data_IF_789833939298
#
_entry.id   IF_789833939298
#
_cell.length_a   1.000
_cell.length_b   1.000
_cell.length_c   1.000
_cell.angle_alpha   90.00
_cell.angle_beta   90.00
_cell.angle_gamma   90.00
#
_symmetry.space_group_name_H-M   'P 1'
#
loop_
_entity.id
_entity.type
_entity.pdbx_description
1 polymer ?
#
# COMPACT_ATOMS: atom_id res chain seq x y z
N UNK A 1 -6.20 -2.06 2.94
CA UNK A 1 -5.35 -0.95 1.73
C UNK A 1 -4.05 -0.74 1.66
N UNK A 2 -3.81 -0.78 0.12
CA UNK A 2 -2.36 -0.38 -0.07
C UNK A 2 -2.20 0.94 -0.32
N UNK A 3 -1.16 1.22 -0.61
CA UNK A 3 -0.57 2.40 -1.04
C UNK A 3 0.65 3.18 -1.80
N UNK A 4 0.73 4.13 -2.35
CA UNK A 4 2.03 4.90 -2.63
C UNK A 4 2.55 5.83 -1.81
N UNK A 5 3.97 5.66 -1.41
CA UNK A 5 4.51 6.66 -0.56
C UNK A 5 5.78 7.47 -1.59
N UNK A 6 5.92 9.12 -1.18
CA UNK A 6 6.78 9.77 -1.86
C UNK A 6 8.16 9.35 -0.95
N UNK A 7 9.20 9.23 -0.95
CA UNK A 7 10.39 9.02 0.17
C UNK A 7 11.49 9.77 -0.65
N UNK A 8 12.00 10.52 0.35
CA UNK A 8 13.25 11.63 -0.04
C UNK A 8 14.11 10.36 -0.07
N UNK A 9 15.13 10.21 -1.17
CA UNK A 9 16.43 9.75 -1.05
C UNK A 9 17.77 9.91 -0.10
N UNK A 10 17.95 8.71 0.43
CA UNK A 10 19.15 9.07 1.37
C UNK A 10 20.83 9.98 0.59
N UNK A 11 20.74 9.78 -0.67
CA UNK A 11 21.42 10.20 -1.40
C UNK A 11 21.39 11.92 -1.99
N UNK A 12 20.01 12.49 -1.81
CA UNK A 12 19.78 13.22 -2.01
C UNK A 12 20.95 14.62 -1.70
N UNK A 13 21.40 15.72 -2.67
CA UNK A 13 22.32 17.01 -2.47
C UNK A 13 21.33 17.91 -1.75
N UNK A 14 20.10 17.87 -1.69
CA UNK A 14 18.93 18.45 -1.33
C UNK A 14 17.73 18.35 -0.24
N UNK A 15 18.13 17.81 0.82
CA UNK A 15 17.47 17.47 1.47
C UNK A 15 16.53 18.43 2.01
N UNK A 16 16.81 19.40 2.34
CA UNK A 16 16.08 20.29 3.19
C UNK A 16 14.68 20.68 2.26
N UNK A 17 15.04 21.23 0.59
CA UNK A 17 14.00 21.31 -0.29
C UNK A 17 12.93 20.10 -0.70
N UNK A 18 13.85 19.20 -0.54
CA UNK A 18 13.10 17.84 -1.35
C UNK A 18 12.36 17.55 0.36
N UNK A 19 12.42 17.95 1.01
CA UNK A 19 11.61 17.89 2.32
C UNK A 19 10.11 18.79 2.13
N UNK A 20 10.68 19.90 2.06
CA UNK A 20 9.83 21.27 1.88
C UNK A 20 8.70 20.81 0.93
N UNK A 21 9.53 20.11 -0.05
CA UNK A 21 8.52 19.89 -1.06
C UNK A 21 7.78 18.99 -0.89
N UNK A 22 7.88 17.37 -0.16
CA UNK A 22 7.06 16.91 0.34
C UNK A 22 6.05 17.14 0.98
N UNK A 23 6.84 18.05 1.76
CA UNK A 23 5.62 18.49 3.01
C UNK A 23 4.16 19.00 2.05
N UNK A 24 4.61 20.05 1.44
CA UNK A 24 3.31 20.62 0.31
C UNK A 24 2.84 19.49 -0.49
N UNK A 25 3.89 18.27 -0.71
CA UNK A 25 3.10 17.61 -2.10
C UNK A 25 1.86 16.72 -1.50
N UNK A 26 2.02 16.24 -0.24
CA UNK A 26 1.41 15.50 1.18
C UNK A 26 0.14 16.17 2.13
N UNK A 27 0.43 17.61 1.55
CA UNK A 27 -0.60 18.43 2.26
C UNK A 27 -1.91 18.83 1.70
N UNK A 28 -2.80 19.13 2.57
CA UNK A 28 -3.99 19.71 2.37
C UNK A 28 -4.36 20.98 2.21
N UNK A 29 -4.71 21.53 0.76
CA UNK A 29 -4.65 22.23 0.01
C UNK A 29 -3.22 22.30 -0.65
N UNK A 30 -2.65 21.33 -0.84
CA UNK A 30 -1.27 21.15 -1.51
C UNK A 30 -1.71 19.68 -2.48
N UNK A 31 -0.35 19.65 -2.73
CA UNK A 31 -0.17 18.53 -3.82
C UNK A 31 -1.30 17.50 -4.22
N UNK A 32 -1.94 16.82 -2.75
CA UNK A 32 -2.83 15.50 -2.38
C UNK A 32 -4.30 16.18 -2.34
N UNK A 33 -4.65 17.59 -2.25
CA UNK A 33 -5.58 17.92 -2.51
C UNK A 33 -5.83 17.94 -4.35
N UNK A 34 -5.13 18.76 -5.01
CA UNK A 34 -5.00 18.83 -6.57
C UNK A 34 -5.09 17.46 -7.38
N UNK A 35 -4.58 16.84 -6.73
CA UNK A 35 -3.97 15.05 -7.44
C UNK A 35 -6.15 14.86 -7.22
N UNK A 36 -6.65 14.81 -5.93
CA UNK A 36 -7.71 14.08 -5.49
C UNK A 36 -8.68 15.00 -6.73
N UNK A 37 -9.17 16.51 -6.43
CA UNK A 37 -10.13 17.23 -7.54
C UNK A 37 -9.85 16.89 -8.78
N UNK A 38 -8.61 16.32 -9.62
CA UNK A 38 -8.04 15.68 -10.99
C UNK A 38 -9.06 14.38 -10.93
N UNK A 39 -8.96 13.12 -9.65
CA UNK A 39 -9.12 12.22 -9.79
C UNK A 39 -8.52 11.25 -9.85
N UNK A 40 -6.95 11.58 -10.07
CA UNK A 40 -5.91 10.73 -10.25
C UNK A 40 -6.28 9.85 -8.88
N UNK A 41 -6.26 10.32 -8.00
CA UNK A 41 -5.76 9.43 -6.19
C UNK A 41 -7.58 9.31 -5.52
N UNK A 42 -7.18 8.45 -4.78
CA UNK A 42 -8.09 8.47 -3.61
C UNK A 42 -7.40 9.17 -2.60
N UNK A 43 -7.43 10.04 -1.60
CA UNK A 43 -6.88 10.71 -0.65
C UNK A 43 -6.66 9.67 0.71
N UNK A 44 -6.15 10.27 0.67
CA UNK A 44 -4.87 9.86 1.92
C UNK A 44 -5.50 10.13 3.33
N UNK A 45 -5.27 11.43 3.37
CA UNK A 45 -5.95 12.89 4.26
C UNK A 45 -7.18 12.82 4.55
N UNK A 46 -7.61 12.58 5.74
CA UNK A 46 -9.14 12.64 6.48
C UNK A 46 -9.59 13.98 6.15
N UNK A 47 -8.59 15.02 5.88
CA UNK A 47 -9.22 16.55 6.22
C UNK A 47 -9.62 16.77 4.22
N UNK A 48 -9.07 16.13 3.19
CA UNK A 48 -8.99 15.97 2.34
C UNK A 48 -10.38 14.76 1.54
N UNK A 49 -10.52 14.10 2.28
CA UNK A 49 -11.37 12.61 2.07
C UNK A 49 -12.78 13.25 2.13
N UNK A 50 -12.82 14.39 3.45
CA UNK A 50 -13.88 14.57 3.57
C UNK A 50 -14.28 16.23 3.39
N UNK A 51 -13.55 17.00 2.07
CA UNK A 51 -13.78 17.92 1.68
C UNK A 51 -14.53 17.58 0.13
N UNK A 52 -14.89 18.92 -0.14
CA UNK A 52 -15.49 19.15 -1.69
C UNK A 52 -14.46 18.50 -2.84
N UNK A 53 -12.92 18.31 -2.47
CA UNK A 53 -12.33 17.88 -3.31
C UNK A 53 -12.73 16.82 -3.84
N UNK A 54 -12.70 15.92 -2.84
CA UNK A 54 -13.21 14.22 -2.79
C UNK A 54 -15.05 14.61 -3.41
N UNK A 55 -15.33 14.64 -2.24
CA UNK A 55 -16.65 14.51 -2.00
C UNK A 55 -17.74 15.15 -2.63
N UNK A 56 -17.71 15.48 -4.34
CA UNK A 56 -18.24 16.03 -5.21
C UNK A 56 -19.65 14.85 -6.14
N UNK A 57 -20.34 15.59 -6.50
CA UNK A 57 -21.44 14.94 -7.27
C UNK A 57 -20.71 14.24 -8.70
N UNK A 58 -19.59 14.21 -8.98
CA UNK A 58 -18.89 14.02 -9.72
C UNK A 58 -18.85 12.25 -9.32
N UNK A 59 -18.89 10.87 -10.79
CA UNK A 59 -18.62 9.81 -10.52
C UNK A 59 -17.16 9.67 -10.63
N UNK A 60 -17.34 8.55 -9.55
CA UNK A 60 -18.47 7.61 -9.17
C UNK A 60 -19.04 7.83 -7.84
N UNK A 61 -20.25 7.95 -7.88
CA UNK A 61 -21.53 7.94 -6.65
C UNK A 61 -21.07 7.74 -5.53
N UNK A 62 -21.65 7.89 -4.47
CA UNK A 62 -21.40 7.02 -3.29
C UNK A 62 -19.92 7.27 -2.58
N UNK A 63 -19.45 8.29 -2.90
CA UNK A 63 -17.86 8.07 -2.49
C UNK A 63 -17.58 8.23 -0.95
N UNK A 64 -18.27 7.95 0.03
CA UNK A 64 -18.40 7.92 1.17
C UNK A 64 -18.27 6.13 1.68
N UNK A 65 -18.92 5.40 0.44
CA UNK A 65 -18.36 4.04 0.75
C UNK A 65 -16.65 3.70 0.48
N UNK A 66 -15.91 4.37 -0.53
CA UNK A 66 -14.65 4.46 -0.38
C UNK A 66 -13.93 5.22 0.83
N UNK A 67 -14.34 5.89 1.46
CA UNK A 67 -14.29 6.05 3.13
C UNK A 67 -14.56 5.37 4.09
N UNK A 68 -15.62 4.27 3.83
CA UNK A 68 -15.94 3.17 4.99
C UNK A 68 -14.89 2.34 4.86
N UNK A 69 -14.66 1.73 3.57
CA UNK A 69 -13.84 0.63 3.14
C UNK A 69 -12.42 1.11 3.93
N UNK A 70 -11.88 2.07 3.77
CA UNK A 70 -10.53 2.37 3.72
C UNK A 70 -10.57 2.41 5.03
N UNK A 71 -11.63 3.39 6.03
CA UNK A 71 -11.71 3.01 7.17
C UNK A 71 -11.59 1.97 8.05
N UNK A 72 -12.22 0.46 7.34
CA UNK A 72 -12.20 -0.69 7.89
C UNK A 72 -11.17 -1.37 7.31
N UNK A 73 -9.91 -0.86 6.64
CA UNK A 73 -8.91 -1.48 6.90
C UNK A 73 -7.62 -1.53 7.39
N UNK A 74 -8.04 -2.84 8.05
CA UNK A 74 -6.72 -2.36 9.39
C UNK A 74 -5.15 -2.64 9.04
N UNK A 75 -4.07 -2.21 9.73
CA UNK A 75 -2.96 -2.29 9.45
C UNK A 75 -2.27 -3.58 9.98
N UNK A 76 -1.61 -3.89 9.23
CA UNK A 76 -0.78 -5.09 9.76
C UNK A 76 -1.53 -6.05 8.45
N UNK A 77 -1.96 -5.75 7.31
CA UNK A 77 -2.06 -6.72 6.19
C UNK A 77 -1.12 -6.88 5.39
N UNK A 78 -0.04 -6.01 5.45
CA UNK A 78 1.37 -6.41 4.90
C UNK A 78 2.23 -6.71 5.70
N UNK A 79 3.32 -7.52 4.98
CA UNK A 79 4.65 -7.30 5.52
C UNK A 79 5.59 -5.95 5.62
N UNK A 80 5.75 -5.56 6.96
CA UNK A 80 6.63 -3.88 7.11
C UNK A 80 7.98 -4.31 7.69
N UNK A 81 8.44 -5.31 7.13
CA UNK A 81 9.96 -5.55 7.26
C UNK A 81 10.73 -5.48 6.46
N UNK A 82 12.47 -5.46 6.41
CA UNK A 82 13.51 -5.28 5.24
C UNK A 82 13.02 -5.95 3.85
N UNK A 83 12.82 -7.59 4.39
CA UNK A 83 13.27 -8.73 3.13
C UNK A 83 11.41 -8.93 2.84
N UNK A 84 10.65 -8.26 3.18
CA UNK A 84 9.10 -8.19 2.90
C UNK A 84 9.06 -8.56 1.27
N UNK A 85 9.54 -7.89 0.51
CA UNK A 85 9.89 -7.36 -1.17
C UNK A 85 10.67 -9.02 -1.52
N UNK A 86 11.45 -9.42 -0.99
CA UNK A 86 12.13 -10.74 -1.68
C UNK A 86 11.00 -11.92 -1.07
N UNK A 87 10.79 -12.08 0.29
CA UNK A 87 9.89 -13.26 0.71
C UNK A 87 8.46 -12.87 -0.34
N UNK A 88 7.60 -11.70 -0.27
CA UNK A 88 6.68 -11.38 -1.29
C UNK A 88 6.87 -12.37 -3.09
N UNK A 89 8.07 -11.96 -3.20
CA UNK A 89 8.47 -11.88 -5.03
C UNK A 89 8.81 -13.46 -5.11
N UNK A 90 9.39 -13.83 -4.10
CA UNK A 90 9.93 -15.23 -4.15
C UNK A 90 9.16 -16.48 -4.25
N UNK A 91 8.80 -16.26 -2.91
CA UNK A 91 7.62 -17.59 -2.18
C UNK A 91 5.82 -17.18 -2.19
N UNK A 92 5.73 -16.19 -1.65
CA UNK A 92 4.30 -15.93 -1.51
C UNK A 92 3.48 -15.83 -3.22
N UNK A 93 4.11 -14.87 -4.15
CA UNK A 93 3.30 -14.59 -4.93
C UNK A 93 3.25 -15.85 -6.16
N UNK A 94 4.52 -15.92 -6.40
CA UNK A 94 4.54 -17.50 -7.16
C UNK A 94 3.89 -18.47 -6.59
N UNK A 95 3.64 -19.14 -5.45
CA UNK A 95 2.90 -19.64 -5.07
C UNK A 95 1.17 -19.56 -5.18
N UNK A 96 1.04 -18.15 -4.61
CA UNK A 96 -0.65 -18.02 -5.25
C UNK A 96 -0.47 -17.77 -7.02
N UNK A 97 0.24 -17.73 -7.62
CA UNK A 97 0.36 -18.01 -9.02
C UNK A 97 0.00 -19.32 -9.04
N UNK A 98 0.26 -19.71 -8.83
CA UNK A 98 0.20 -21.56 -8.85
C UNK A 98 -1.64 -22.20 -8.82
N UNK A 99 -1.43 -21.59 -7.57
CA UNK A 99 -2.68 -21.88 -7.13
C UNK A 99 -3.92 -21.47 -7.68
N UNK A 100 -3.72 -19.96 -8.08
CA UNK A 100 -4.79 -19.21 -9.11
C UNK A 100 -5.13 -19.66 -10.82
N UNK A 101 -3.74 -20.11 -11.27
CA UNK A 101 -4.18 -21.06 -12.52
C UNK A 101 -4.35 -22.13 -12.58
N UNK A 102 -4.91 -22.95 -11.40
CA UNK A 102 -5.23 -24.20 -10.81
C UNK A 102 -4.37 -25.63 -11.50
N UNK A 103 -3.41 -25.54 -11.21
CA UNK A 103 -1.84 -26.01 -11.62
C UNK A 103 -1.66 -27.04 -9.78
N UNK A 104 -2.36 -26.35 -8.88
CA UNK A 104 -2.61 -27.41 -7.57
C UNK A 104 -3.48 -26.31 -6.85
N UNK A 105 -4.26 -27.18 -5.72
CA UNK A 105 -5.37 -27.37 -4.96
C UNK A 105 -4.98 -26.12 -4.27
N UNK A 106 -5.71 -25.46 -4.03
CA UNK A 106 -5.87 -24.13 -2.80
C UNK A 106 -4.94 -24.90 -1.07
N UNK A 107 -5.80 -26.20 -0.71
CA UNK A 107 -5.29 -26.55 0.54
C UNK A 107 -3.55 -26.77 0.48
N UNK A 108 -3.29 -27.76 -0.41
CA UNK A 108 -1.69 -28.12 -0.89
C UNK A 108 -1.00 -26.91 -0.70
N UNK A 109 -1.14 -26.29 -1.92
CA UNK A 109 -0.69 -24.88 -1.87
C UNK A 109 -0.20 -23.89 -1.38
N UNK A 110 -1.60 -24.00 -0.30
CA UNK A 110 -1.40 -23.17 0.58
C UNK A 110 -0.47 -23.60 1.92
N UNK A 111 -0.35 -24.78 2.40
CA UNK A 111 0.18 -25.45 2.69
C UNK A 111 1.90 -25.60 2.54
N UNK A 112 1.93 -25.43 1.55
CA UNK A 112 3.17 -25.47 0.75
C UNK A 112 4.32 -24.35 1.01
N UNK A 113 3.49 -23.15 0.26
CA UNK A 113 3.94 -21.50 0.73
C UNK A 113 4.02 -21.10 2.22
N UNK A 114 2.57 -21.70 3.19
CA UNK A 114 3.38 -21.43 4.99
C UNK A 114 4.68 -22.41 5.26
N UNK A 115 5.12 -23.56 5.02
CA UNK A 115 6.26 -23.79 5.27
C UNK A 115 7.46 -23.02 4.30
N UNK A 116 7.17 -22.98 3.51
CA UNK A 116 8.45 -21.93 2.77
C UNK A 116 8.76 -20.37 3.40
N UNK A 117 7.75 -19.65 4.03
CA UNK A 117 7.77 -18.65 4.27
C UNK A 117 8.54 -18.68 6.17
N UNK A 118 7.81 -19.74 6.72
CA UNK A 118 8.36 -20.14 8.12
C UNK A 118 9.78 -20.50 7.77
N UNK A 119 10.05 -21.26 7.06
CA UNK A 119 11.81 -21.55 7.07
C UNK A 119 12.68 -20.33 6.06
N UNK A 120 11.80 -19.25 5.26
CA UNK A 120 12.18 -17.81 4.90
C UNK A 120 12.67 -17.26 6.16
N UNK A 121 11.19 -16.84 7.24
CA UNK A 121 11.73 -16.58 8.11
C UNK A 121 13.02 -16.87 9.13
N UNK A 122 12.96 -18.05 9.52
CA UNK A 122 13.99 -18.72 10.64
C UNK A 122 15.38 -18.96 9.55
N UNK A 123 15.64 -18.41 8.49
CA UNK A 123 17.08 -18.28 7.80
C UNK A 123 17.38 -16.70 7.77
N UNK A 124 16.53 -15.85 8.14
CA UNK A 124 16.32 -14.62 7.94
C UNK A 124 16.73 -13.76 9.91
N UNK A 125 16.70 -14.77 10.90
CA UNK A 125 16.71 -14.62 12.08
C UNK A 125 14.97 -14.34 12.61
N UNK A 126 14.19 -14.61 11.92
CA UNK A 126 12.74 -13.89 12.88
C UNK A 126 12.19 -15.27 13.43
N UNK A 127 11.66 -14.81 14.83
CA UNK A 127 11.16 -13.60 15.23
C UNK A 127 12.54 -12.54 15.66
N UNK A 128 12.96 -11.32 15.67
CA UNK A 128 14.11 -10.34 15.82
C UNK A 128 13.76 -10.12 17.66
#
# INVERSE_FOLDING_TARGET
AGGAAWVMSSGSDNKDAAWTFIQWLQSDGGGETIYTERGEIFPALQSVANSPAFMTDQPPANKQGIITEAAASDVGNFGYFPEWGELDGSIIGPGLEKIWAGEIDPETGLADICAQVEQFLADNGYPK
#
